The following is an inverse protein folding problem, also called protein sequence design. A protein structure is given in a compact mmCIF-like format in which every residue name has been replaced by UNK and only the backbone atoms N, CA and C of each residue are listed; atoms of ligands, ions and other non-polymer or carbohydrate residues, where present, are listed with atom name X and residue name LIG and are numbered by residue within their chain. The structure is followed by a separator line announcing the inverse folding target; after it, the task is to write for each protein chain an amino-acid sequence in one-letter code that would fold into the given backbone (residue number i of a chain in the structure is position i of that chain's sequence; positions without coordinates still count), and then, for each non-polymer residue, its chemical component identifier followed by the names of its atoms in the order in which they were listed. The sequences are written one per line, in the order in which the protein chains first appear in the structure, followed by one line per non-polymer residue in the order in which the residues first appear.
data_IF_271399805251
#
_entry.id   IF_271399805251
#
_cell.length_a   1.000
_cell.length_b   1.000
_cell.length_c   1.000
_cell.angle_alpha   90.00
_cell.angle_beta   90.00
_cell.angle_gamma   90.00
#
_symmetry.space_group_name_H-M   'P 1'
#
loop_
_entity.id
_entity.type
_entity.pdbx_description
1 polymer ?
#
# COMPACT_ATOMS: atom_id res chain seq x y z
N UNK A 1 18.66 14.37 -3.06
CA UNK A 1 18.76 13.57 -2.44
C UNK A 1 16.90 13.46 -2.62
N UNK A 2 16.33 13.15 -3.52
CA UNK A 2 14.57 13.11 -3.97
C UNK A 2 14.40 11.88 -2.77
N UNK A 3 13.29 11.69 -1.71
CA UNK A 3 13.27 10.47 -0.75
C UNK A 3 12.10 9.60 -1.42
N UNK A 4 12.57 8.25 -2.17
CA UNK A 4 11.86 7.41 -2.68
C UNK A 4 10.26 7.35 -1.37
N UNK A 5 9.31 7.53 -1.73
CA UNK A 5 8.02 7.55 -0.95
C UNK A 5 7.93 6.00 -0.95
N UNK A 6 8.01 5.40 0.23
CA UNK A 6 7.91 4.45 0.56
C UNK A 6 6.40 4.01 1.44
N UNK A 7 5.64 3.13 0.51
CA UNK A 7 4.13 2.75 0.84
C UNK A 7 4.10 1.56 1.90
N UNK A 8 3.64 1.61 2.91
CA UNK A 8 3.38 0.90 3.95
C UNK A 8 1.99 -0.17 3.44
N UNK A 9 2.00 -1.31 3.30
CA UNK A 9 0.28 -1.56 2.95
C UNK A 9 0.36 -3.11 4.26
N UNK A 10 -0.55 -3.04 4.81
CA UNK A 10 -1.56 -3.83 5.44
C UNK A 10 -2.06 -4.88 4.90
N UNK A 11 -2.25 -6.36 4.27
CA UNK A 11 -3.12 -6.75 3.37
C UNK A 11 -4.13 -7.07 4.34
N UNK A 12 -5.58 -7.87 3.89
CA UNK A 12 -6.34 -8.04 4.25
C UNK A 12 -6.40 -9.52 4.70
N UNK A 13 -6.55 -10.11 5.50
CA UNK A 13 -6.79 -12.05 5.81
C UNK A 13 -7.44 -12.41 4.52
N UNK A 14 -6.85 -13.45 3.88
CA UNK A 14 -6.79 -14.66 3.15
C UNK A 14 -6.68 -13.81 1.43
N UNK A 15 -5.98 -12.63 1.39
CA UNK A 15 -5.15 -12.91 -0.11
C UNK A 15 -4.13 -13.43 0.14
N UNK A 16 -4.23 -13.87 -1.68
CA UNK A 16 -2.48 -14.49 -1.63
C UNK A 16 -1.82 -13.84 -2.52
N UNK A 17 -1.12 -14.28 -3.03
CA UNK A 17 0.29 -13.67 -3.24
C UNK A 17 0.65 -12.91 -4.52
N UNK A 18 -0.44 -14.01 -5.53
CA UNK A 18 -1.06 -13.62 -6.98
C UNK A 18 -2.14 -12.24 -6.32
N UNK A 19 -3.35 -12.34 -5.70
CA UNK A 19 -3.80 -10.74 -5.68
C UNK A 19 -3.08 -9.53 -5.05
N UNK A 20 -1.79 -10.21 -4.36
CA UNK A 20 -1.29 -8.97 -3.64
C UNK A 20 -0.67 -8.42 -5.04
N UNK A 21 0.11 -9.18 -5.76
CA UNK A 21 0.93 -8.41 -6.54
C UNK A 21 -0.06 -8.34 -7.99
N UNK A 22 -1.08 -8.29 -8.02
CA UNK A 22 -2.20 -7.86 -8.88
C UNK A 22 -2.99 -6.44 -8.44
N UNK A 23 -2.92 -6.26 -7.34
CA UNK A 23 -2.96 -5.41 -6.41
C UNK A 23 -2.17 -4.28 -6.39
N UNK A 24 -0.93 -4.21 -6.21
CA UNK A 24 0.34 -3.66 -6.79
C UNK A 24 0.86 -2.84 -8.15
N UNK A 25 0.49 -3.77 -8.71
CA UNK A 25 0.38 -3.21 -10.40
C UNK A 25 -0.68 -2.01 -10.28
N UNK A 26 -2.11 -2.17 -10.06
CA UNK A 26 -3.08 -1.42 -10.43
C UNK A 26 -2.64 0.02 -9.39
N UNK A 27 -1.94 -0.44 -8.23
CA UNK A 27 -1.51 0.61 -7.49
C UNK A 27 -0.51 1.46 -8.27
N UNK A 28 0.55 0.97 -9.04
CA UNK A 28 1.82 1.17 -9.54
C UNK A 28 1.08 2.04 -11.19
N UNK A 29 0.20 2.06 -11.44
CA UNK A 29 -0.35 2.33 -12.65
C UNK A 29 -1.01 3.47 -11.88
N UNK A 30 -1.92 3.39 -10.95
CA UNK A 30 -2.58 4.78 -10.68
C UNK A 30 -1.76 5.84 -9.89
N UNK A 31 -0.73 5.49 -9.55
CA UNK A 31 0.50 6.68 -9.19
C UNK A 31 1.12 7.22 -10.29
N UNK A 32 1.61 6.28 -11.25
CA UNK A 32 2.24 6.66 -12.19
C UNK A 32 1.17 7.86 -13.35
N UNK A 33 -0.15 7.42 -13.53
CA UNK A 33 -1.29 8.34 -14.09
C UNK A 33 -1.23 9.69 -13.52
N UNK A 34 -1.70 9.91 -12.29
CA UNK A 34 -2.15 10.86 -11.75
C UNK A 34 -1.61 11.91 -10.94
N UNK A 35 -0.17 11.11 -10.05
CA UNK A 35 0.59 11.45 -9.48
C UNK A 35 1.96 12.19 -9.45
N UNK A 36 2.23 10.98 -10.79
CA UNK A 36 3.39 11.20 -11.53
C UNK A 36 4.82 10.81 -10.49
N UNK A 37 4.55 10.40 -9.34
CA UNK A 37 5.13 9.48 -8.66
C UNK A 37 5.60 7.63 -8.91
N UNK A 38 6.53 6.84 -8.27
CA UNK A 38 6.82 5.77 -8.48
C UNK A 38 7.83 5.89 -7.00
N UNK A 39 6.51 5.60 -5.95
CA UNK A 39 6.81 4.75 -4.60
C UNK A 39 7.01 3.50 -4.25
N UNK A 40 7.64 3.19 -3.60
CA UNK A 40 8.41 1.60 -3.42
C UNK A 40 6.74 0.98 -2.40
N UNK A 41 6.46 0.25 -2.64
CA UNK A 41 5.35 -0.54 -1.86
C UNK A 41 5.76 -1.76 -1.30
N UNK A 42 5.43 -1.39 0.36
CA UNK A 42 5.88 -2.90 1.20
C UNK A 42 4.49 -3.24 1.80
N UNK A 43 4.29 -4.44 1.06
CA UNK A 43 3.41 -5.22 1.70
C UNK A 43 3.64 -6.15 3.07
N UNK A 44 2.95 -5.96 4.27
CA UNK A 44 3.11 -6.48 5.18
C UNK A 44 1.55 -7.15 5.62
N UNK A 45 1.97 -8.48 6.34
CA UNK A 45 1.12 -9.16 7.17
C UNK A 45 -0.36 -8.79 7.51
N UNK A 46 -1.02 -9.60 7.65
CA UNK A 46 -2.55 -9.06 8.88
C UNK A 46 -2.49 -9.01 9.91
N UNK A 47 -2.63 -7.87 10.60
CA UNK A 47 -2.21 -7.52 11.79
C UNK A 47 -0.54 -7.32 12.51
N UNK A 48 -0.11 -6.52 11.27
CA UNK A 48 1.81 -6.58 11.69
C UNK A 48 1.93 -4.95 12.09
N UNK A 49 1.22 -4.04 11.10
CA UNK A 49 1.24 -2.41 11.29
C UNK A 49 0.67 -2.36 12.54
N UNK A 50 1.23 -0.98 12.97
CA UNK A 50 0.78 -0.78 14.73
C UNK A 50 -0.31 -0.02 14.33
N UNK A 51 -1.32 -0.52 15.07
CA UNK A 51 -2.51 -0.23 15.39
C UNK A 51 -2.90 1.32 16.57
N UNK A 52 -1.63 2.04 16.71
CA UNK A 52 -1.16 2.97 17.43
C UNK A 52 -1.52 4.15 17.09
N UNK A 53 -3.18 4.56 17.98
CA UNK A 53 -4.09 5.32 17.72
C UNK A 53 -3.86 7.07 17.89
N UNK A 54 -2.50 7.48 16.76
CA UNK A 54 -2.36 8.55 16.58
C UNK A 54 -1.00 8.38 15.35
N UNK A 55 -1.78 9.32 13.92
CA UNK A 55 -0.88 9.32 12.77
C UNK A 55 -0.17 8.20 11.74
N UNK A 56 -1.10 7.30 11.86
CA UNK A 56 -1.42 6.17 10.06
C UNK A 56 -2.77 7.25 9.43
N UNK A 57 -2.52 7.43 8.91
CA UNK A 57 -3.74 8.16 7.69
C UNK A 57 -4.18 6.46 7.29
N UNK A 58 -4.87 5.87 8.02
CA UNK A 58 -5.53 4.79 7.36
C UNK A 58 -6.83 5.15 6.02
N UNK A 59 -5.81 4.55 4.69
CA UNK A 59 -6.89 4.80 3.50
C UNK A 59 -7.53 3.38 3.52
N UNK A 60 -8.75 3.40 4.42
CA UNK A 60 -10.17 2.41 3.96
C UNK A 60 -10.67 2.57 2.01
N UNK A 61 -10.65 1.34 1.18
CA UNK A 61 -10.74 1.70 0.20
C UNK A 61 -12.10 0.95 0.41
N UNK A 62 -13.33 1.25 0.30
CA UNK A 62 -14.81 1.03 1.02
C UNK A 62 -15.54 0.50 -0.89
N UNK A 63 -15.92 -0.74 -1.18
CA UNK A 63 -16.86 -0.82 -2.10
C UNK A 63 -18.41 -0.12 -1.90
#
# INVERSE_FOLDING_TARGET
VEGDLVIRIEHGKGLTENEVAALEADLRRSFRSETRINPTFRWEPPFSLPRVAMKAHLLEIAS
#
